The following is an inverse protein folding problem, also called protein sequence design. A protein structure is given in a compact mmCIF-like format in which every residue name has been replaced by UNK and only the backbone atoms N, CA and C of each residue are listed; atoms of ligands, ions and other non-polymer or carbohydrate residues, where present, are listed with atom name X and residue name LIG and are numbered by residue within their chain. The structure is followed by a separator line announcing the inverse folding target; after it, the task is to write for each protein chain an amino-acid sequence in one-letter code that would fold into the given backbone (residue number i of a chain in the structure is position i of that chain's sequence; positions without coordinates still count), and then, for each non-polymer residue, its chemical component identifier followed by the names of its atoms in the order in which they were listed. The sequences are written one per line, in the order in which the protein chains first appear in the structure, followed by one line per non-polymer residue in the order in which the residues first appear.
data_IF_457623806802
#
_entry.id   IF_457623806802
#
_cell.length_a   1.000
_cell.length_b   1.000
_cell.length_c   1.000
_cell.angle_alpha   90.00
_cell.angle_beta   90.00
_cell.angle_gamma   90.00
#
_symmetry.space_group_name_H-M   'P 1'
#
loop_
_entity.id
_entity.type
_entity.pdbx_description
1 polymer ?
#
# COMPACT_ATOMS: atom_id res chain seq x y z
N UNK A 1 9.83 23.70 23.11
CA UNK A 1 9.15 22.82 24.32
C UNK A 1 9.13 21.69 23.46
N UNK A 2 10.42 21.16 23.29
CA UNK A 2 10.85 19.81 24.10
C UNK A 2 9.74 18.35 23.88
N UNK A 3 10.11 17.53 23.71
CA UNK A 3 10.63 16.20 23.30
C UNK A 3 9.36 15.33 24.07
N UNK A 4 9.74 14.23 23.77
CA UNK A 4 9.54 12.81 24.11
C UNK A 4 9.68 11.71 22.83
N UNK A 5 10.92 10.81 22.94
CA UNK A 5 10.87 9.82 21.82
C UNK A 5 11.06 8.70 22.63
N UNK A 6 9.97 7.77 22.98
CA UNK A 6 10.00 6.70 23.82
C UNK A 6 10.27 5.57 22.82
N UNK A 7 11.45 5.04 23.15
CA UNK A 7 11.97 3.93 23.09
C UNK A 7 11.65 2.87 23.45
N UNK A 8 11.21 1.70 22.83
CA UNK A 8 10.76 0.26 23.28
C UNK A 8 12.14 -0.62 23.43
N UNK A 9 13.03 -0.65 24.04
CA UNK A 9 13.98 -1.78 24.28
C UNK A 9 12.91 -2.97 24.76
N UNK A 10 12.75 -4.15 23.89
CA UNK A 10 12.82 -5.80 24.71
C UNK A 10 13.79 -6.08 25.60
N UNK A 11 13.40 -6.09 26.89
CA UNK A 11 14.21 -7.05 27.69
C UNK A 11 13.76 -8.46 28.06
N UNK A 12 14.60 -9.31 27.72
CA UNK A 12 14.78 -10.63 27.79
C UNK A 12 15.97 -11.50 28.23
N UNK A 13 15.32 -11.02 29.74
CA UNK A 13 16.88 -11.98 30.38
C UNK A 13 16.00 -13.11 30.74
N UNK A 14 16.99 -14.40 30.69
CA UNK A 14 16.97 -15.52 30.88
C UNK A 14 17.38 -15.65 32.37
N UNK A 15 16.60 -16.08 33.14
CA UNK A 15 16.57 -16.71 34.57
C UNK A 15 16.80 -17.62 34.52
N UNK A 16 18.81 -18.25 34.84
CA UNK A 16 19.00 -19.39 35.08
C UNK A 16 19.14 -19.65 36.77
N UNK A 17 17.93 -19.56 37.61
CA UNK A 17 18.27 -20.02 39.15
C UNK A 17 18.30 -21.68 38.76
N UNK A 18 19.81 -21.75 39.46
CA UNK A 18 19.58 -23.00 40.60
C UNK A 18 18.66 -23.89 41.04
N UNK A 19 18.48 -25.05 40.75
CA UNK A 19 18.05 -26.43 41.50
C UNK A 19 19.39 -26.76 41.85
N UNK A 20 20.05 -27.14 43.14
CA UNK A 20 20.62 -28.03 43.51
C UNK A 20 20.10 -27.42 44.80
N UNK A 21 19.62 -28.53 45.94
CA UNK A 21 19.45 -28.95 47.39
C UNK A 21 18.55 -30.07 47.65
N UNK A 22 19.06 -31.46 48.05
CA UNK A 22 18.32 -32.06 48.86
C UNK A 22 17.98 -33.65 48.35
N UNK A 23 18.55 -34.41 48.68
CA UNK A 23 18.37 -35.78 48.38
C UNK A 23 19.00 -36.43 49.53
N UNK A 24 18.71 -36.51 50.89
CA UNK A 24 19.23 -37.11 51.67
C UNK A 24 18.74 -38.73 52.02
N UNK A 25 19.36 -39.42 51.94
CA UNK A 25 19.62 -41.08 51.68
C UNK A 25 20.26 -41.88 52.93
N UNK A 26 19.75 -42.78 53.33
CA UNK A 26 19.86 -43.59 54.60
C UNK A 26 21.24 -44.00 54.44
N UNK A 27 22.10 -43.91 55.86
CA UNK A 27 22.61 -44.85 56.56
C UNK A 27 23.26 -46.30 57.00
N UNK A 28 23.73 -47.35 56.14
CA UNK A 28 23.94 -48.37 56.39
C UNK A 28 25.73 -49.09 56.92
N UNK A 29 25.78 -49.01 58.08
CA UNK A 29 26.58 -50.27 58.21
C UNK A 29 28.12 -50.12 57.97
N UNK A 30 28.81 -49.61 59.19
CA UNK A 30 30.48 -50.24 58.96
C UNK A 30 30.13 -51.53 59.72
N UNK A 31 31.09 -52.44 58.23
CA UNK A 31 31.60 -53.81 59.04
C UNK A 31 32.98 -53.64 58.24
N UNK A 32 33.98 -53.89 59.22
CA UNK A 32 35.45 -53.92 58.62
C UNK A 32 35.96 -55.17 57.82
N UNK A 33 36.64 -55.29 57.21
CA UNK A 33 37.96 -55.99 57.29
C UNK A 33 39.42 -55.53 56.72
N UNK A 34 40.36 -56.25 57.26
CA UNK A 34 41.88 -55.97 57.03
C UNK A 34 42.20 -56.02 56.23
N UNK A 35 43.27 -55.29 55.97
CA UNK A 35 44.42 -55.59 55.53
C UNK A 35 44.62 -56.78 54.24
N UNK A 36 45.24 -56.31 53.25
CA UNK A 36 46.54 -57.23 52.06
C UNK A 36 47.06 -56.37 51.57
N UNK A 37 48.42 -55.80 51.64
CA UNK A 37 49.38 -55.15 50.91
C UNK A 37 49.22 -55.98 50.03
N UNK A 38 49.23 -55.69 48.43
CA UNK A 38 49.90 -55.78 47.84
C UNK A 38 50.17 -54.90 47.25
N UNK A 39 51.77 -54.98 47.13
CA UNK A 39 53.08 -53.69 46.52
C UNK A 39 52.61 -53.99 44.82
N UNK A 40 52.11 -53.72 43.92
CA UNK A 40 52.06 -53.55 42.54
C UNK A 40 52.99 -52.61 42.20
N UNK A 41 54.47 -53.05 42.33
CA UNK A 41 55.46 -52.94 41.83
C UNK A 41 55.21 -52.24 40.48
N UNK A 42 55.00 -51.15 39.89
CA UNK A 42 55.24 -50.46 38.43
C UNK A 42 56.24 -50.35 38.05
N UNK A 43 56.50 -51.22 37.29
CA UNK A 43 57.57 -51.57 36.40
C UNK A 43 58.26 -50.14 35.60
N UNK A 44 58.84 -49.52 35.67
CA UNK A 44 59.34 -48.56 34.97
C UNK A 44 59.14 -48.35 33.70
N UNK A 45 58.29 -48.00 33.10
CA UNK A 45 58.01 -47.41 31.65
C UNK A 45 58.80 -46.86 30.87
N UNK A 46 59.99 -47.29 30.25
CA UNK A 46 60.73 -46.94 29.45
C UNK A 46 60.40 -45.13 29.14
N UNK A 47 61.70 -44.80 28.40
CA UNK A 47 60.62 -43.68 27.86
C UNK A 47 60.61 -43.11 26.58
N UNK A 48 60.72 -44.75 25.93
CA UNK A 48 60.18 -44.68 24.86
C UNK A 48 58.79 -44.91 24.38
N UNK A 49 58.41 -45.87 25.77
CA UNK A 49 57.05 -45.99 25.81
C UNK A 49 56.41 -45.12 26.29
N UNK A 50 56.68 -43.67 27.20
CA UNK A 50 55.87 -43.26 27.19
C UNK A 50 55.97 -41.90 25.99
N UNK A 51 56.75 -41.85 25.18
CA UNK A 51 57.10 -40.79 23.94
C UNK A 51 56.08 -41.54 23.27
N UNK A 52 55.93 -42.92 23.30
CA UNK A 52 55.07 -43.52 22.09
C UNK A 52 53.34 -43.59 22.52
N UNK A 53 52.84 -43.50 23.52
CA UNK A 53 51.86 -43.28 24.02
C UNK A 53 51.66 -41.68 24.12
N UNK A 54 52.19 -40.80 24.24
CA UNK A 54 52.35 -39.14 24.07
C UNK A 54 52.01 -38.77 22.16
N UNK A 55 52.79 -39.54 21.64
CA UNK A 55 52.65 -40.06 20.44
C UNK A 55 51.40 -40.17 19.66
N UNK A 56 50.78 -41.36 20.20
CA UNK A 56 49.45 -41.46 19.86
C UNK A 56 48.19 -40.66 20.22
N UNK A 57 48.04 -40.41 21.82
CA UNK A 57 47.28 -39.43 22.26
C UNK A 57 47.29 -38.03 21.44
N UNK A 58 48.52 -37.64 20.97
CA UNK A 58 48.50 -36.44 20.19
C UNK A 58 47.92 -36.83 18.69
N UNK A 59 48.09 -37.99 18.38
CA UNK A 59 47.44 -38.04 16.62
C UNK A 59 45.91 -38.28 17.30
N UNK A 60 45.48 -39.41 18.00
CA UNK A 60 44.20 -39.05 18.35
C UNK A 60 43.07 -38.05 18.58
N UNK A 61 44.12 -37.16 19.53
CA UNK A 61 43.33 -35.16 19.67
C UNK A 61 44.15 -34.70 18.17
N UNK A 62 44.56 -34.75 17.34
CA UNK A 62 44.92 -34.20 16.14
C UNK A 62 43.53 -34.75 15.01
N UNK A 63 43.43 -35.97 14.44
CA UNK A 63 42.29 -36.58 14.66
C UNK A 63 41.25 -36.46 14.70
N UNK A 64 40.79 -36.09 16.27
CA UNK A 64 39.27 -35.31 16.85
C UNK A 64 39.32 -34.19 16.34
N UNK A 65 40.31 -33.59 16.50
CA UNK A 65 40.13 -31.97 16.03
C UNK A 65 39.91 -31.51 14.80
N UNK A 66 40.77 -32.32 13.80
CA UNK A 66 40.58 -32.19 12.49
C UNK A 66 38.52 -32.76 12.02
N UNK A 67 37.88 -33.99 12.92
CA UNK A 67 37.12 -34.20 12.92
C UNK A 67 36.15 -33.18 13.26
N UNK A 68 36.24 -32.85 14.45
CA UNK A 68 35.68 -31.78 15.00
C UNK A 68 35.39 -30.06 13.99
N UNK A 69 35.99 -30.02 13.49
CA UNK A 69 36.67 -29.34 12.37
C UNK A 69 35.95 -29.14 11.51
N UNK A 70 36.02 -30.60 10.91
CA UNK A 70 34.71 -30.79 9.56
C UNK A 70 33.60 -30.95 10.39
N UNK A 71 32.78 -31.30 11.21
CA UNK A 71 31.75 -31.49 11.74
C UNK A 71 30.81 -30.27 12.41
N UNK A 72 31.70 -29.16 12.48
CA UNK A 72 31.08 -27.61 13.36
C UNK A 72 31.42 -27.04 12.10
N UNK A 73 32.31 -26.93 11.22
CA UNK A 73 32.88 -26.22 9.87
C UNK A 73 32.40 -26.08 8.88
N UNK A 74 31.20 -27.28 8.38
CA UNK A 74 30.14 -26.94 6.87
C UNK A 74 29.09 -25.91 7.48
N UNK A 75 29.55 -24.79 6.65
CA UNK A 75 28.39 -23.42 7.31
C UNK A 75 27.14 -24.02 6.29
N UNK A 76 26.43 -24.80 6.38
CA UNK A 76 25.30 -24.92 5.41
C UNK A 76 24.08 -24.07 6.15
N UNK A 77 24.05 -22.98 4.95
CA UNK A 77 23.10 -21.31 5.35
C UNK A 77 22.11 -21.76 4.16
N UNK A 78 21.36 -22.21 4.44
CA UNK A 78 19.95 -21.59 3.76
C UNK A 78 19.21 -20.28 4.11
N UNK A 79 18.13 -20.36 2.78
CA UNK A 79 17.19 -19.10 2.72
C UNK A 79 15.60 -19.60 2.71
N UNK A 80 14.66 -18.78 2.38
CA UNK A 80 13.32 -19.36 1.83
C UNK A 80 13.19 -18.44 0.40
N UNK A 81 13.13 -18.93 -0.75
CA UNK A 81 12.81 -18.25 -1.98
C UNK A 81 11.49 -18.02 -1.60
N UNK A 82 10.98 -16.67 -2.01
CA UNK A 82 9.64 -16.07 -1.67
C UNK A 82 9.80 -14.88 -2.88
N UNK A 83 8.55 -14.51 -3.50
CA UNK A 83 7.62 -13.99 -4.68
C UNK A 83 8.40 -12.60 -4.10
N UNK A 84 8.94 -11.62 -4.90
CA UNK A 84 9.25 -10.33 -4.59
C UNK A 84 9.09 -9.46 -6.27
N UNK A 85 8.85 -8.32 -5.67
CA UNK A 85 8.83 -7.55 -7.24
C UNK A 85 9.60 -6.04 -6.57
N UNK A 86 10.42 -5.60 -7.71
CA UNK A 86 11.46 -4.96 -7.72
C UNK A 86 10.46 -3.58 -8.90
N UNK A 87 10.40 -2.45 -8.24
CA UNK A 87 9.81 -1.43 -9.23
C UNK A 87 11.29 -0.50 -9.60
N UNK A 88 11.79 0.12 -10.74
CA UNK A 88 12.41 1.12 -10.87
C UNK A 88 11.62 2.31 -11.35
N UNK A 89 11.70 3.08 -10.14
CA UNK A 89 11.09 4.50 -9.58
C UNK A 89 12.38 5.76 -9.84
N UNK A 90 11.92 6.73 -9.68
CA UNK A 90 12.28 7.88 -9.59
C UNK A 90 11.44 8.46 -9.05
N UNK A 91 12.00 9.50 -7.28
CA UNK A 91 11.45 10.38 -7.25
C UNK A 91 11.12 12.06 -7.72
N UNK A 92 9.86 12.88 -8.22
CA UNK A 92 10.04 13.95 -8.62
C UNK A 92 9.17 14.78 -7.86
N UNK A 93 9.50 16.08 -7.60
CA UNK A 93 8.79 16.97 -7.25
C UNK A 93 8.05 18.05 -8.24
N UNK A 94 6.74 17.96 -8.55
CA UNK A 94 5.83 19.14 -9.56
C UNK A 94 4.83 19.11 -9.50
N UNK A 95 3.61 19.64 -10.41
CA UNK A 95 2.62 20.04 -10.21
C UNK A 95 1.97 19.29 -11.28
N UNK A 96 0.06 18.99 -10.67
CA UNK A 96 -0.95 18.66 -11.21
C UNK A 96 -1.31 19.87 -11.74
N UNK A 97 -1.53 19.99 -13.47
CA UNK A 97 -2.49 20.57 -14.21
C UNK A 97 -3.99 19.78 -14.82
N UNK A 98 -4.80 20.74 -14.77
CA UNK A 98 -5.77 20.36 -15.02
C UNK A 98 -5.95 21.76 -15.71
N UNK A 99 -7.56 21.50 -16.92
CA UNK A 99 -8.19 22.80 -17.25
C UNK A 99 -9.46 22.83 -16.23
N UNK A 100 -9.24 24.20 -16.09
CA UNK A 100 -9.57 24.46 -14.48
C UNK A 100 -10.43 26.57 -14.97
N UNK A 101 -12.00 26.01 -14.49
CA UNK A 101 -12.57 27.19 -14.59
C UNK A 101 -13.10 27.92 -13.33
N UNK A 102 -12.42 28.94 -12.82
CA UNK A 102 -12.79 29.70 -11.71
C UNK A 102 -14.17 30.03 -11.60
N UNK A 103 -14.83 30.01 -10.66
CA UNK A 103 -16.44 30.67 -10.15
C UNK A 103 -16.53 31.61 -9.78
N UNK A 104 -17.42 32.88 -9.98
CA UNK A 104 -17.49 34.27 -9.85
C UNK A 104 -17.52 34.21 -8.64
N UNK A 105 -16.94 34.88 -7.26
CA UNK A 105 -17.23 35.22 -6.04
C UNK A 105 -17.42 36.79 -6.44
N UNK A 106 -18.82 37.38 -7.20
CA UNK A 106 -19.12 38.79 -6.64
C UNK A 106 -20.03 38.65 -5.70
N UNK A 107 -20.65 37.94 -4.43
CA UNK A 107 -21.23 37.87 -3.68
C UNK A 107 -20.98 38.45 -1.93
N UNK A 108 -21.71 39.14 -1.80
CA UNK A 108 -21.87 39.78 -0.73
C UNK A 108 -22.80 39.11 0.60
N UNK A 109 -23.01 37.82 0.51
CA UNK A 109 -24.10 37.07 1.60
C UNK A 109 -23.26 36.31 2.16
N UNK A 110 -23.56 35.12 3.01
CA UNK A 110 -23.51 34.25 3.53
C UNK A 110 -23.71 32.70 2.41
N UNK A 111 -22.57 32.32 1.77
CA UNK A 111 -22.51 31.04 1.33
C UNK A 111 -22.97 29.84 1.95
N UNK A 112 -23.41 29.27 0.86
CA UNK A 112 -23.84 27.78 1.50
C UNK A 112 -23.39 26.71 0.17
N UNK A 113 -22.35 25.85 0.32
CA UNK A 113 -21.88 25.22 -0.89
C UNK A 113 -22.94 23.94 -0.43
N UNK A 114 -23.09 23.80 -2.13
CA UNK A 114 -23.92 22.29 -1.96
C UNK A 114 -23.64 21.29 -2.87
N UNK A 115 -22.29 21.36 -3.30
CA UNK A 115 -21.38 20.42 -4.04
C UNK A 115 -20.43 19.76 -3.17
N UNK A 116 -20.20 18.55 -2.71
CA UNK A 116 -19.14 17.62 -2.70
C UNK A 116 -17.57 17.83 -3.30
N UNK A 117 -16.76 18.19 -2.95
CA UNK A 117 -15.30 17.88 -3.57
C UNK A 117 -15.35 16.77 -4.70
N UNK A 118 -14.88 16.99 -5.93
CA UNK A 118 -14.93 15.85 -6.83
C UNK A 118 -16.18 15.69 -7.37
N UNK A 119 -17.10 16.23 -6.94
CA UNK A 119 -18.47 16.04 -7.60
C UNK A 119 -18.94 16.29 -8.74
N UNK A 120 -18.86 15.57 -10.15
CA UNK A 120 -19.68 16.04 -11.15
C UNK A 120 -21.08 16.76 -11.20
N UNK A 121 -20.58 17.93 -11.81
CA UNK A 121 -21.40 18.88 -12.21
C UNK A 121 -21.97 19.34 -13.51
N UNK A 122 -23.50 19.26 -14.41
CA UNK A 122 -23.54 19.15 -15.44
C UNK A 122 -23.71 20.93 -16.11
N UNK A 123 -24.02 21.34 -16.92
CA UNK A 123 -24.45 22.30 -17.29
C UNK A 123 -25.55 23.18 -16.74
N UNK A 124 -25.72 24.35 -15.88
CA UNK A 124 -26.47 25.15 -15.08
C UNK A 124 -26.66 24.53 -13.69
N UNK A 125 -26.04 23.68 -13.51
CA UNK A 125 -26.40 22.49 -12.21
C UNK A 125 -25.90 23.68 -10.70
N UNK A 126 -26.84 23.95 -9.86
CA UNK A 126 -26.52 24.82 -8.31
C UNK A 126 -25.33 24.33 -8.00
N UNK A 127 -24.08 25.17 -7.87
CA UNK A 127 -22.78 24.94 -6.64
C UNK A 127 -23.33 25.07 -5.63
N UNK A 128 -23.47 26.38 -5.60
CA UNK A 128 -23.60 27.26 -4.04
C UNK A 128 -24.83 28.05 -4.13
N UNK A 129 -25.67 28.67 -2.89
CA UNK A 129 -27.14 29.44 -2.41
C UNK A 129 -26.03 30.36 -1.68
N UNK A 130 -26.67 31.62 -2.21
CA UNK A 130 -25.64 32.66 -1.10
C UNK A 130 -27.52 33.29 -0.63
N UNK A 131 -27.04 33.39 0.60
CA UNK A 131 -28.06 34.38 1.38
C UNK A 131 -27.70 35.55 1.73
N UNK A 132 -28.92 36.60 1.75
CA UNK A 132 -28.67 37.97 2.04
C UNK A 132 -28.02 38.21 3.36
N UNK A 133 -28.48 37.38 4.44
CA UNK A 133 -28.05 37.97 5.90
C UNK A 133 -28.54 36.07 6.58
N UNK A 134 -27.92 36.26 7.94
CA UNK A 134 -27.92 34.93 8.72
C UNK A 134 -29.34 35.17 9.21
N UNK A 135 -30.56 35.98 9.18
CA UNK A 135 -32.08 35.46 8.93
C UNK A 135 -32.71 34.78 8.23
N UNK A 136 -32.05 34.64 6.97
CA UNK A 136 -32.53 34.32 5.56
C UNK A 136 -31.75 32.60 5.43
N UNK A 137 -30.75 32.65 5.72
CA UNK A 137 -30.20 30.96 6.52
C UNK A 137 -30.61 30.45 7.58
N UNK A 138 -31.13 31.06 8.68
CA UNK A 138 -31.91 30.15 9.83
C UNK A 138 -33.33 29.85 9.03
N UNK A 139 -34.07 30.83 8.47
CA UNK A 139 -35.44 30.29 7.95
C UNK A 139 -35.31 29.36 6.91
N UNK A 140 -34.23 29.31 6.10
CA UNK A 140 -34.28 28.74 5.48
C UNK A 140 -33.88 27.02 5.67
N UNK A 141 -32.98 27.02 6.57
CA UNK A 141 -32.91 25.75 7.87
C UNK A 141 -33.98 25.50 8.52
N UNK A 142 -34.89 26.23 8.66
CA UNK A 142 -36.34 25.91 9.58
C UNK A 142 -37.38 25.55 8.56
N UNK A 143 -37.19 25.92 7.09
CA UNK A 143 -37.86 25.33 6.09
C UNK A 143 -37.21 24.08 5.33
N UNK A 144 -36.40 23.50 5.54
CA UNK A 144 -35.52 22.16 5.31
C UNK A 144 -36.18 21.18 6.42
N UNK A 145 -36.10 21.31 7.61
CA UNK A 145 -36.50 21.47 8.64
C UNK A 145 -37.72 20.88 8.61
N UNK A 146 -38.77 21.78 8.46
CA UNK A 146 -40.08 21.25 8.15
C UNK A 146 -40.18 20.27 7.48
N UNK A 147 -39.87 20.33 6.28
CA UNK A 147 -40.04 19.47 5.27
C UNK A 147 -39.44 18.11 5.54
N UNK A 148 -38.60 18.11 6.18
CA UNK A 148 -38.06 16.66 6.83
C UNK A 148 -39.16 16.05 7.39
N UNK A 149 -39.55 16.96 8.23
CA UNK A 149 -40.52 16.06 9.19
C UNK A 149 -42.04 16.00 8.58
N UNK A 150 -42.35 16.74 7.09
CA UNK A 150 -43.73 16.54 7.05
C UNK A 150 -43.42 15.24 6.21
N UNK A 151 -42.20 15.03 5.25
CA UNK A 151 -42.18 13.78 4.41
C UNK A 151 -41.93 12.82 6.14
N UNK A 152 -41.54 12.78 6.61
CA UNK A 152 -41.43 11.82 8.01
C UNK A 152 -42.59 11.47 8.43
N UNK A 153 -43.54 12.50 8.32
CA UNK A 153 -45.34 11.59 9.44
C UNK A 153 -45.99 11.59 7.65
N UNK A 154 -45.93 12.13 6.77
CA UNK A 154 -46.41 11.22 5.13
C UNK A 154 -46.22 9.80 5.04
N UNK A 155 -44.56 9.32 5.28
CA UNK A 155 -44.27 7.88 5.19
C UNK A 155 -44.70 7.13 6.83
N UNK A 156 -44.94 8.12 7.55
CA UNK A 156 -45.85 7.13 9.19
C UNK A 156 -47.24 7.43 8.50
N UNK A 157 -47.86 8.11 7.69
CA UNK A 157 -49.15 7.63 7.77
C UNK A 157 -49.27 6.64 6.14
N UNK A 158 -48.71 6.51 5.63
CA UNK A 158 -48.72 5.54 4.42
C UNK A 158 -48.04 4.23 4.98
N UNK A 159 -47.29 4.46 5.96
CA UNK A 159 -46.75 2.95 6.62
C UNK A 159 -48.10 2.02 7.42
N UNK A 160 -48.99 3.02 8.27
CA UNK A 160 -49.82 2.79 9.25
C UNK A 160 -50.63 1.57 8.17
N UNK A 161 -50.74 1.84 7.35
CA UNK A 161 -51.75 1.05 6.09
C UNK A 161 -51.87 0.20 5.91
N UNK A 162 -50.00 -0.61 6.39
CA UNK A 162 -49.81 -2.24 6.21
C UNK A 162 -48.99 -2.90 6.80
N UNK A 163 -48.82 -3.86 7.25
CA UNK A 163 -47.71 -4.99 7.89
C UNK A 163 -46.28 -5.38 6.84
N UNK A 164 -46.60 -4.93 5.77
CA UNK A 164 -45.78 -4.92 4.28
C UNK A 164 -44.59 -3.73 4.58
N UNK A 165 -45.45 -2.82 4.86
CA UNK A 165 -44.44 -1.35 5.22
C UNK A 165 -43.52 -1.42 5.41
N UNK A 166 -43.70 -2.49 6.66
CA UNK A 166 -43.03 -2.28 8.07
C UNK A 166 -41.64 -3.13 8.08
N UNK A 167 -41.83 -4.37 7.14
CA UNK A 167 -41.22 -5.56 6.95
C UNK A 167 -40.00 -4.46 5.89
N UNK A 168 -40.62 -3.68 4.87
CA UNK A 168 -39.70 -3.16 3.75
C UNK A 168 -38.88 -1.64 4.33
N UNK A 169 -39.04 -1.46 5.88
CA UNK A 169 -38.34 -0.53 6.26
C UNK A 169 -37.34 -0.85 7.21
N UNK A 170 -37.79 -2.53 7.40
CA UNK A 170 -36.33 -3.07 8.87
C UNK A 170 -35.10 -3.47 7.33
N UNK A 171 -35.63 -3.99 6.02
CA UNK A 171 -34.78 -4.26 5.55
C UNK A 171 -33.81 -2.83 5.12
N UNK A 172 -34.68 -2.07 4.78
CA UNK A 172 -33.93 -0.49 4.17
C UNK A 172 -32.73 -0.06 5.58
N UNK A 173 -33.12 -0.17 6.70
CA UNK A 173 -32.69 -0.24 8.20
C UNK A 173 -31.28 -0.93 7.83
N UNK A 174 -31.66 -2.45 7.84
CA UNK A 174 -30.52 -3.06 8.14
C UNK A 174 -29.03 -3.18 6.76
N UNK A 175 -29.62 -2.56 5.62
CA UNK A 175 -28.73 -2.44 4.41
C UNK A 175 -28.00 -0.91 4.74
N UNK A 176 -28.74 -0.18 5.34
CA UNK A 176 -28.01 1.52 5.45
C UNK A 176 -27.01 1.27 6.48
N UNK A 177 -27.47 0.34 7.83
CA UNK A 177 -26.42 -0.58 8.42
C UNK A 177 -24.74 -0.72 7.58
N UNK A 178 -25.33 -1.82 7.01
CA UNK A 178 -23.84 -2.00 6.13
C UNK A 178 -23.49 -1.44 5.77
N UNK A 179 -24.02 -0.56 4.74
CA UNK A 179 -23.26 0.85 3.81
C UNK A 179 -22.56 1.92 4.63
N UNK A 180 -23.17 2.33 5.95
CA UNK A 180 -22.92 2.80 7.21
C UNK A 180 -21.31 1.99 7.70
N UNK A 181 -20.93 0.85 7.67
CA UNK A 181 -20.18 0.20 8.35
C UNK A 181 -19.39 -0.04 7.16
N UNK A 182 -19.38 -0.42 5.72
CA UNK A 182 -19.02 0.05 4.82
C UNK A 182 -18.33 0.82 4.51
N UNK A 183 -18.61 2.22 4.45
CA UNK A 183 -18.42 3.90 4.46
C UNK A 183 -17.18 3.03 6.13
N UNK A 184 -17.30 3.80 6.99
CA UNK A 184 -16.52 3.77 7.83
C UNK A 184 -14.89 2.77 7.74
N UNK A 185 -15.46 1.08 7.63
CA UNK A 185 -14.17 0.21 7.26
C UNK A 185 -13.18 0.73 5.90
N UNK A 186 -13.78 1.63 5.22
CA UNK A 186 -13.20 2.06 3.97
C UNK A 186 -12.46 3.71 3.86
N UNK A 187 -12.52 3.93 5.36
CA UNK A 187 -11.97 5.36 5.62
C UNK A 187 -13.03 6.74 4.97
N UNK A 188 -14.24 6.53 4.64
CA UNK A 188 -15.01 7.66 3.77
C UNK A 188 -15.88 7.95 4.83
N UNK A 189 -15.31 9.37 5.60
CA UNK A 189 -15.67 9.87 6.37
C UNK A 189 -17.68 10.65 5.91
N UNK A 190 -17.05 11.28 4.59
CA UNK A 190 -18.31 11.74 3.79
C UNK A 190 -19.71 10.60 3.69
N UNK A 191 -19.40 9.61 3.02
CA UNK A 191 -20.72 8.65 2.66
C UNK A 191 -20.88 8.03 4.01
N UNK A 192 -19.93 7.89 5.11
CA UNK A 192 -20.75 7.47 6.55
C UNK A 192 -21.84 8.56 7.07
N UNK A 193 -21.30 10.03 7.07
CA UNK A 193 -22.08 10.96 7.36
C UNK A 193 -23.56 10.96 6.71
N UNK A 194 -23.32 10.51 5.34
CA UNK A 194 -24.63 10.92 4.27
C UNK A 194 -25.57 9.50 5.44
N UNK A 195 -25.15 8.66 4.97
CA UNK A 195 -25.49 6.88 5.65
C UNK A 195 -25.93 7.14 6.68
N UNK A 196 -25.30 8.28 7.46
CA UNK A 196 -26.08 8.26 9.51
C UNK A 196 -26.98 9.31 9.68
N UNK A 197 -27.55 10.08 8.77
CA UNK A 197 -28.33 10.75 8.52
C UNK A 197 -29.22 9.92 7.97
N UNK A 198 -29.23 9.11 6.74
CA UNK A 198 -30.44 8.32 6.24
C UNK A 198 -30.74 7.40 7.40
N UNK A 199 -29.47 6.72 8.12
CA UNK A 199 -30.42 5.73 9.32
C UNK A 199 -31.24 6.74 10.28
N UNK A 200 -30.58 7.82 10.46
CA UNK A 200 -31.94 8.48 12.04
C UNK A 200 -33.21 8.76 11.05
N UNK A 201 -32.89 8.89 9.99
CA UNK A 201 -34.39 9.29 9.46
C UNK A 201 -35.53 8.35 9.06
N UNK A 202 -34.77 7.04 8.79
CA UNK A 202 -35.23 5.55 8.73
C UNK A 202 -35.91 4.97 10.26
N UNK A 203 -34.95 5.24 11.36
CA UNK A 203 -35.13 5.16 12.48
C UNK A 203 -36.42 5.47 12.65
N UNK A 204 -36.24 7.19 13.00
CA UNK A 204 -37.72 8.04 13.19
C UNK A 204 -38.72 7.54 12.27
N UNK A 205 -38.80 7.28 11.02
CA UNK A 205 -40.12 6.23 10.51
C UNK A 205 -40.91 5.50 11.04
N UNK A 206 -40.06 4.74 11.66
CA UNK A 206 -39.92 3.50 12.25
C UNK A 206 -40.67 3.62 13.31
N UNK A 207 -40.38 4.72 14.55
CA UNK A 207 -40.88 4.99 15.78
C UNK A 207 -42.19 5.54 15.30
N UNK A 208 -42.76 6.26 14.23
CA UNK A 208 -43.98 6.67 13.91
C UNK A 208 -45.51 5.82 13.40
N UNK A 209 -44.77 5.05 12.84
CA UNK A 209 -45.75 3.65 12.12
C UNK A 209 -46.00 2.96 13.67
N UNK A 210 -46.47 3.68 14.85
CA UNK A 210 -46.98 2.77 16.23
C UNK A 210 -47.69 3.87 16.38
N UNK A 211 -47.93 5.31 16.17
CA UNK A 211 -48.51 6.42 16.69
C UNK A 211 -49.80 6.03 15.77
N UNK A 212 -51.10 6.70 16.99
CA UNK A 212 -51.99 6.65 16.31
C UNK A 212 -52.57 7.76 14.95
N UNK A 213 -52.97 7.27 14.29
CA UNK A 213 -53.17 7.69 13.06
C UNK A 213 -54.07 9.27 12.91
N UNK A 214 -55.22 9.42 13.71
CA UNK A 214 -56.06 10.51 13.95
C UNK A 214 -55.42 11.63 14.49
N UNK A 215 -53.80 11.73 14.51
CA UNK A 215 -52.97 12.48 15.13
C UNK A 215 -51.68 13.30 14.52
N UNK A 216 -51.77 12.03 13.38
CA UNK A 216 -50.61 12.71 12.44
C UNK A 216 -51.43 13.61 11.05
N UNK A 217 -52.66 13.12 10.90
CA UNK A 217 -52.88 14.19 9.72
C UNK A 217 -53.08 15.44 10.01
N UNK A 218 -53.81 16.11 11.19
CA UNK A 218 -53.60 16.98 12.02
C UNK A 218 -52.19 17.47 12.48
N UNK A 219 -51.19 17.02 13.01
CA UNK A 219 -50.13 17.82 12.91
C UNK A 219 -49.33 17.79 11.48
N UNK A 220 -49.24 16.88 10.44
CA UNK A 220 -48.91 17.72 9.06
C UNK A 220 -49.39 18.47 8.24
N UNK A 221 -51.04 18.99 8.73
CA UNK A 221 -51.69 20.14 8.06
C UNK A 221 -51.21 21.28 9.19
N UNK A 222 -50.66 21.39 10.31
CA UNK A 222 -50.37 22.43 10.94
C UNK A 222 -48.17 22.95 10.27
N UNK A 223 -47.69 21.57 10.32
CA UNK A 223 -46.32 22.18 9.69
C UNK A 223 -46.68 22.31 8.20
N UNK A 224 -47.48 21.62 7.48
CA UNK A 224 -47.24 22.66 6.34
C UNK A 224 -48.53 24.10 6.27
N UNK A 225 -48.78 24.20 7.22
CA UNK A 225 -49.43 25.54 7.44
C UNK A 225 -47.70 26.71 7.80
N UNK A 226 -47.43 26.52 8.70
CA UNK A 226 -46.22 26.98 9.00
C UNK A 226 -45.19 26.74 7.89
N UNK A 227 -45.36 25.58 7.01
CA UNK A 227 -43.63 25.70 5.79
C UNK A 227 -44.37 26.68 4.80
N UNK A 228 -45.80 26.91 4.68
CA UNK A 228 -46.34 27.84 3.61
C UNK A 228 -46.01 29.67 4.15
N UNK A 229 -46.46 30.05 5.59
CA UNK A 229 -45.81 30.80 6.13
C UNK A 229 -44.45 31.33 5.80
N UNK A 230 -43.82 30.47 6.13
CA UNK A 230 -42.40 30.76 6.43
C UNK A 230 -41.93 30.96 4.37
N UNK A 231 -42.44 30.53 3.78
CA UNK A 231 -42.03 30.39 2.10
C UNK A 231 -42.24 31.55 1.89
N UNK A 232 -43.52 31.96 2.37
CA UNK A 232 -44.11 33.69 1.84
C UNK A 232 -43.59 34.69 2.55
N UNK A 233 -42.76 34.58 3.87
CA UNK A 233 -41.57 35.43 4.29
C UNK A 233 -40.11 35.09 3.89
N UNK A 234 -39.76 34.15 2.96
CA UNK A 234 -38.86 34.27 2.54
C UNK A 234 -38.12 35.05 1.78
N UNK A 235 -39.81 34.84 0.60
CA UNK A 235 -39.19 36.05 -0.81
C UNK A 235 -38.18 35.38 -1.57
N UNK A 236 -37.78 36.15 -2.59
CA UNK A 236 -36.54 35.94 -3.39
C UNK A 236 -35.27 36.40 -2.94
N UNK A 237 -34.75 36.22 -2.01
CA UNK A 237 -33.45 36.32 -0.87
C UNK A 237 -32.47 35.32 -1.42
N UNK A 238 -32.40 34.57 -1.61
CA UNK A 238 -31.70 33.56 -1.93
C UNK A 238 -31.53 33.10 -3.87
N UNK A 239 -29.83 33.77 -3.60
CA UNK A 239 -29.68 33.88 -5.06
C UNK A 239 -28.79 32.39 -5.23
N UNK A 240 -28.84 31.35 -6.12
CA UNK A 240 -28.45 30.68 -7.06
C UNK A 240 -26.69 30.81 -7.72
N UNK A 241 -25.92 30.31 -7.53
CA UNK A 241 -24.52 30.02 -8.07
C UNK A 241 -24.54 28.90 -8.98
N UNK A 242 -24.62 29.10 -9.96
CA UNK A 242 -24.69 27.67 -11.02
C UNK A 242 -23.67 27.49 -12.26
N UNK A 243 -23.13 26.14 -12.30
CA UNK A 243 -21.98 26.23 -13.20
C UNK A 243 -22.42 26.74 -14.64
N UNK A 244 -21.49 27.19 -14.96
CA UNK A 244 -21.62 27.71 -16.53
C UNK A 244 -21.19 26.92 -17.92
N UNK A 245 -20.62 25.60 -17.38
CA UNK A 245 -20.40 24.24 -17.86
C UNK A 245 -20.57 23.33 -16.83
N UNK A 246 -20.10 22.03 -17.77
CA UNK A 246 -20.60 20.59 -17.21
C UNK A 246 -18.52 20.56 -16.41
N UNK A 247 -18.58 20.53 -15.50
CA UNK A 247 -17.23 19.87 -14.61
C UNK A 247 -17.21 18.95 -13.29
N UNK A 248 -16.06 18.55 -12.77
CA UNK A 248 -15.76 18.55 -11.53
C UNK A 248 -15.73 19.18 -10.81
N UNK A 249 -16.52 19.51 -9.29
CA UNK A 249 -16.42 20.96 -8.63
C UNK A 249 -15.30 20.71 -7.52
N UNK A 250 -14.64 21.85 -7.47
CA UNK A 250 -13.09 22.18 -6.30
C UNK A 250 -13.46 23.30 -5.37
N UNK A 251 -14.04 23.32 -4.39
CA UNK A 251 -13.97 24.18 -3.35
C UNK A 251 -13.07 25.19 -3.34
N UNK A 252 -11.35 24.54 -3.54
CA UNK A 252 -10.53 25.14 -3.52
C UNK A 252 -9.71 25.98 -4.88
N UNK A 253 -9.60 27.32 -4.71
CA UNK A 253 -8.83 28.09 -5.75
C UNK A 253 -7.20 28.09 -5.30
N UNK A 254 -6.67 27.81 -5.97
CA UNK A 254 -5.60 27.87 -4.93
C UNK A 254 -4.36 29.22 -6.05
N UNK A 255 -4.80 29.38 -6.77
CA UNK A 255 -4.16 30.91 -7.37
C UNK A 255 -3.20 30.49 -8.56
N UNK A 256 -3.20 29.13 -8.81
CA UNK A 256 -2.71 29.00 -10.07
C UNK A 256 -3.27 28.30 -11.33
N UNK A 257 -4.45 28.50 -11.16
CA UNK A 257 -5.77 28.12 -12.56
C UNK A 257 -5.77 28.71 -13.60
N UNK A 258 -5.22 29.97 -13.19
CA UNK A 258 -4.74 30.80 -14.80
C UNK A 258 -3.34 30.72 -15.23
N UNK A 259 -2.51 30.01 -14.24
CA UNK A 259 -0.92 30.23 -14.39
C UNK A 259 -0.25 28.69 -15.24
N UNK A 260 -1.00 27.81 -14.76
CA UNK A 260 -0.52 26.18 -14.85
C UNK A 260 -1.76 25.77 -15.69
N UNK A 261 -2.49 25.79 -16.76
CA UNK A 261 -3.30 25.59 -17.85
C UNK A 261 -2.83 24.60 -18.60
N UNK A 262 -3.49 23.73 -19.60
CA UNK A 262 -2.73 22.83 -20.90
C UNK A 262 -2.46 23.14 -21.86
N UNK A 263 -2.50 24.95 -22.11
CA UNK A 263 -1.83 25.79 -22.77
C UNK A 263 -0.99 26.22 -22.89
N UNK A 264 -0.47 26.13 -21.58
CA UNK A 264 1.06 26.79 -20.70
C UNK A 264 2.44 25.26 -20.96
N UNK A 265 1.61 24.70 -20.75
CA UNK A 265 3.03 23.37 -20.48
C UNK A 265 3.78 23.78 -21.73
N UNK A 266 3.58 23.84 -22.92
CA UNK A 266 4.81 23.57 -23.84
C UNK A 266 5.84 25.00 -23.42
N UNK A 267 5.19 25.65 -23.54
CA UNK A 267 5.95 26.99 -22.59
C UNK A 267 6.66 27.24 -21.73
N UNK A 268 6.67 26.18 -20.65
CA UNK A 268 7.44 26.20 -19.68
C UNK A 268 9.09 25.71 -19.68
N UNK A 269 9.50 26.26 -18.67
CA UNK A 269 10.89 26.22 -18.61
C UNK A 269 11.55 25.62 -17.33
N UNK A 270 12.75 25.12 -17.10
CA UNK A 270 12.79 24.64 -15.55
C UNK A 270 13.14 25.97 -14.83
N UNK A 271 13.31 26.69 -15.59
CA UNK A 271 13.71 28.11 -14.54
C UNK A 271 12.28 28.41 -14.21
N UNK A 272 11.49 28.64 -15.07
CA UNK A 272 9.81 29.41 -15.10
C UNK A 272 8.99 28.61 -14.04
N UNK A 273 9.25 27.44 -14.15
CA UNK A 273 8.89 26.12 -13.46
C UNK A 273 8.97 26.68 -12.28
N UNK A 274 10.82 26.36 -11.47
CA UNK A 274 10.65 26.63 -10.07
C UNK A 274 10.35 28.32 -9.54
N UNK A 275 10.46 28.96 -10.82
CA UNK A 275 9.73 30.36 -10.11
C UNK A 275 8.04 30.55 -9.50
N UNK A 276 7.75 29.38 -10.24
CA UNK A 276 5.94 29.66 -10.28
C UNK A 276 5.45 30.14 -8.60
N UNK A 277 4.79 31.03 -9.00
CA UNK A 277 4.27 31.81 -7.30
C UNK A 277 3.07 31.61 -7.76
N UNK A 278 1.75 31.60 -6.77
CA UNK A 278 0.07 31.63 -7.33
C UNK A 278 -0.13 33.28 -7.21
N UNK A 279 -1.39 33.52 -8.02
CA UNK A 279 -1.65 34.81 -7.55
C UNK A 279 -2.96 34.88 -6.36
N UNK A 280 -2.40 35.26 -5.41
CA UNK A 280 -2.61 35.59 -3.99
C UNK A 280 -4.46 36.17 -3.93
N UNK A 281 -4.72 36.49 -5.55
CA UNK A 281 -5.99 37.33 -5.13
C UNK A 281 -7.02 36.81 -5.37
N UNK A 282 -6.63 35.17 -6.19
CA UNK A 282 -7.49 34.41 -6.58
C UNK A 282 -8.19 33.35 -5.67
N UNK A 283 -7.08 33.22 -4.15
CA UNK A 283 -7.33 32.27 -3.15
C UNK A 283 -8.10 33.01 -2.39
N UNK A 284 -8.81 34.23 -2.58
CA UNK A 284 -10.40 35.03 -1.63
C UNK A 284 -11.14 34.34 -2.04
N UNK A 285 -11.46 33.95 -3.32
CA UNK A 285 -12.71 32.71 -3.64
C UNK A 285 -13.36 32.06 -3.27
N UNK A 286 -14.34 32.20 -2.45
CA UNK A 286 -15.39 31.01 -1.88
C UNK A 286 -16.29 30.31 -2.51
N UNK A 287 -16.43 30.20 -3.88
CA UNK A 287 -17.26 29.88 -4.17
C UNK A 287 -16.55 28.34 -4.89
N UNK A 288 -15.24 28.37 -5.20
CA UNK A 288 -14.68 27.16 -5.73
C UNK A 288 -14.29 27.38 -7.51
N UNK A 289 -14.16 26.68 -7.86
CA UNK A 289 -13.99 26.26 -9.28
C UNK A 289 -14.09 25.17 -9.86
N UNK A 290 -14.33 24.77 -11.45
CA UNK A 290 -14.61 23.65 -12.21
C UNK A 290 -13.41 23.17 -12.34
N UNK A 291 -13.12 21.81 -12.47
CA UNK A 291 -12.23 21.21 -13.36
C UNK A 291 -12.76 20.55 -14.66
N UNK A 292 -12.55 21.05 -15.62
CA UNK A 292 -13.16 20.67 -17.16
C UNK A 292 -12.31 19.10 -18.05
N UNK A 293 -13.08 18.76 -18.64
CA UNK A 293 -11.93 17.67 -19.28
C UNK A 293 -12.87 16.32 -18.48
N UNK A 294 -11.58 15.59 -18.83
CA UNK A 294 -11.08 14.31 -18.12
C UNK A 294 -9.87 13.77 -18.23
N UNK A 295 -8.78 15.20 -18.47
CA UNK A 295 -7.63 14.74 -18.87
C UNK A 295 -6.91 15.38 -17.73
N UNK A 296 -5.62 14.90 -17.20
CA UNK A 296 -5.05 16.03 -16.15
C UNK A 296 -3.23 15.69 -16.16
N UNK A 297 -2.58 16.91 -16.31
CA UNK A 297 -1.16 16.71 -16.17
C UNK A 297 -0.61 16.35 -15.14
N UNK A 298 1.01 16.29 -14.82
CA UNK A 298 1.71 16.07 -14.17
C UNK A 298 3.39 16.94 -14.69
N UNK A 299 3.43 18.06 -14.02
CA UNK A 299 4.22 18.76 -14.90
C UNK A 299 5.69 18.64 -13.85
N UNK A 300 7.23 18.54 -14.23
CA UNK A 300 8.47 18.47 -12.76
C UNK A 300 9.14 18.55 -14.06
N UNK A 301 10.43 19.44 -13.32
CA UNK A 301 11.90 19.30 -13.60
C UNK A 301 12.65 18.62 -13.47
N UNK A 302 13.24 17.72 -14.32
CA UNK A 302 15.02 16.93 -14.16
C UNK A 302 15.13 16.98 -15.11
N UNK A 303 16.61 15.98 -15.25
CA UNK A 303 17.70 15.47 -16.06
C UNK A 303 17.61 15.29 -16.68
N UNK A 304 17.65 15.70 -18.26
CA UNK A 304 17.70 15.52 -19.32
C UNK A 304 18.09 13.76 -19.62
N UNK A 305 18.81 13.48 -19.17
CA UNK A 305 19.51 11.89 -19.41
C UNK A 305 18.31 10.97 -18.59
N UNK A 306 17.40 11.29 -17.43
CA UNK A 306 16.35 10.68 -16.88
C UNK A 306 15.24 11.14 -17.71
N UNK A 307 14.92 12.19 -18.40
CA UNK A 307 13.90 12.31 -19.32
C UNK A 307 13.96 11.43 -20.41
N UNK A 308 15.01 11.02 -21.10
CA UNK A 308 15.29 10.54 -22.37
C UNK A 308 14.91 8.90 -21.77
N UNK A 309 15.38 8.26 -20.79
CA UNK A 309 15.10 7.11 -19.73
C UNK A 309 13.60 6.57 -20.06
N UNK A 310 13.04 7.92 -19.41
CA UNK A 310 10.89 7.96 -19.52
C UNK A 310 11.07 7.78 -20.43
N UNK A 311 11.37 8.25 -21.54
CA UNK A 311 10.55 8.23 -22.66
C UNK A 311 10.72 6.88 -23.32
N UNK A 312 11.67 6.32 -23.32
CA UNK A 312 12.03 5.12 -24.18
C UNK A 312 11.18 4.10 -23.51
N UNK A 313 10.86 3.87 -21.98
CA UNK A 313 10.16 2.95 -21.25
C UNK A 313 8.66 2.85 -21.93
N UNK A 314 7.99 3.65 -22.40
CA UNK A 314 6.71 3.56 -23.15
C UNK A 314 5.55 4.27 -22.07
N UNK A 315 5.05 3.13 -21.16
CA UNK A 315 4.06 3.24 -20.36
C UNK A 315 4.82 3.15 -19.04
N UNK A 316 4.18 4.45 -18.39
CA UNK A 316 4.91 4.81 -16.79
C UNK A 316 3.12 4.73 -15.98
N UNK A 317 4.09 4.34 -14.96
CA UNK A 317 2.97 4.88 -13.35
C UNK A 317 3.44 5.97 -12.53
N UNK A 318 2.47 6.77 -12.38
CA UNK A 318 2.14 7.54 -10.79
C UNK A 318 2.18 7.37 -10.00
N UNK A 319 2.44 7.42 -8.84
CA UNK A 319 2.32 7.30 -7.40
C UNK A 319 2.56 8.55 -6.50
N UNK A 320 1.37 9.24 -6.18
CA UNK A 320 1.49 10.13 -5.50
C UNK A 320 1.85 9.69 -4.10
N UNK A 321 3.03 10.71 -3.31
CA UNK A 321 2.82 10.30 -2.08
C UNK A 321 1.71 11.04 -0.78
N UNK A 322 1.08 11.65 -1.30
CA UNK A 322 -0.35 11.40 -0.60
C UNK A 322 -1.49 11.70 -1.73
N UNK A 323 -2.93 11.83 -1.08
CA UNK A 323 -3.52 12.35 -1.85
C UNK A 323 -4.71 10.86 -3.00
N UNK A 324 -3.98 10.46 -3.44
CA UNK A 324 -4.58 9.27 -4.22
C UNK A 324 -3.54 7.78 -3.65
N UNK A 325 -4.68 6.90 -3.02
CA UNK A 325 -3.89 5.41 -2.48
C UNK A 325 -3.47 4.55 -3.79
N UNK A 326 -3.40 4.76 -4.94
CA UNK A 326 -2.75 3.98 -5.94
C UNK A 326 -2.13 4.43 -7.35
N UNK A 327 -1.08 3.51 -8.14
CA UNK A 327 -0.63 4.20 -9.20
C UNK A 327 -1.85 4.12 -10.29
N UNK A 328 -1.19 5.50 -10.75
CA UNK A 328 -2.00 6.11 -11.92
C UNK A 328 -1.07 5.78 -13.18
N UNK A 329 -1.78 5.47 -14.12
CA UNK A 329 -1.01 5.26 -15.64
C UNK A 329 -0.92 6.11 -16.30
N UNK A 330 0.23 6.71 -16.91
CA UNK A 330 0.80 8.02 -17.70
C UNK A 330 1.08 7.82 -18.65
N UNK A 331 1.45 8.86 -19.89
CA UNK A 331 2.15 8.75 -20.86
C UNK A 331 3.03 10.20 -20.80
N UNK A 332 4.24 10.19 -20.83
CA UNK A 332 5.03 11.38 -21.16
C UNK A 332 4.82 11.68 -22.58
N UNK A 333 4.30 13.31 -22.61
CA UNK A 333 3.41 13.47 -24.09
C UNK A 333 4.52 14.36 -24.49
N UNK A 334 5.61 15.70 -23.37
CA UNK A 334 6.11 16.64 -23.93
C UNK A 334 7.50 16.54 -22.93
N UNK A 335 8.66 16.62 -23.61
CA UNK A 335 9.68 17.61 -22.87
C UNK A 335 10.53 18.74 -23.50
N UNK A 336 10.48 19.03 -22.68
CA UNK A 336 11.07 21.16 -22.86
C UNK A 336 12.06 20.91 -23.73
N UNK A 337 12.97 21.92 -23.88
CA UNK A 337 14.49 22.14 -24.39
C UNK A 337 15.31 22.05 -23.12
N UNK A 338 16.31 21.76 -22.86
CA UNK A 338 17.39 21.70 -21.92
C UNK A 338 17.63 22.74 -21.57
N UNK A 339 17.96 23.32 -20.34
CA UNK A 339 18.19 24.62 -19.73
C UNK A 339 19.00 24.40 -18.61
N UNK A 340 20.43 24.11 -18.43
CA UNK A 340 21.16 24.06 -17.67
C UNK A 340 21.63 22.48 -17.45
N UNK A 341 20.93 21.70 -18.51
CA UNK A 341 21.16 20.17 -18.00
C UNK A 341 19.49 19.44 -17.82
N UNK A 342 18.94 20.13 -17.22
CA UNK A 342 17.51 20.08 -16.82
C UNK A 342 16.66 20.19 -18.05
N UNK A 343 15.27 19.38 -17.98
CA UNK A 343 13.93 19.76 -18.78
C UNK A 343 12.54 19.81 -17.96
N UNK A 344 11.67 20.30 -18.35
CA UNK A 344 10.38 19.93 -18.28
C UNK A 344 9.86 19.05 -18.67
N UNK A 345 9.36 17.73 -17.84
CA UNK A 345 8.34 16.69 -18.42
C UNK A 345 7.27 17.16 -17.94
N UNK A 346 6.40 16.46 -19.14
CA UNK A 346 4.83 16.58 -18.94
C UNK A 346 4.11 15.21 -19.29
N UNK A 347 4.10 14.80 -18.20
CA UNK A 347 3.39 13.80 -17.98
C UNK A 347 1.29 13.43 -17.41
N UNK A 348 0.75 13.23 -19.39
CA UNK A 348 -0.80 12.91 -19.39
C UNK A 348 -1.24 11.89 -18.94
N UNK A 349 -2.57 12.10 -17.55
CA UNK A 349 -3.17 10.82 -17.52
C UNK A 349 -4.72 11.30 -17.52
N UNK A 350 -5.73 10.35 -18.01
CA UNK A 350 -7.41 10.47 -18.11
C UNK A 350 -7.99 9.56 -17.27
N UNK A 351 -7.05 9.35 -16.17
CA UNK A 351 -8.20 8.45 -14.71
C UNK A 351 -8.06 8.95 -13.82
N UNK A 352 -9.16 9.01 -12.32
CA UNK A 352 -8.97 9.31 -11.36
C UNK A 352 -9.10 10.96 -11.30
N UNK A 353 -9.54 11.93 -12.25
CA UNK A 353 -9.47 13.23 -11.90
C UNK A 353 -10.26 13.74 -10.60
N UNK A 354 -11.82 12.72 -10.53
CA UNK A 354 -11.81 13.35 -9.26
C UNK A 354 -11.33 13.33 -7.74
N UNK A 355 -9.98 12.60 -7.71
CA UNK A 355 -9.25 12.79 -6.63
C UNK A 355 -8.03 13.46 -6.71
N UNK A 356 -8.12 14.27 -7.70
CA UNK A 356 -6.92 15.09 -8.19
C UNK A 356 -7.51 16.31 -7.83
N UNK A 357 -8.35 16.63 -7.77
CA UNK A 357 -8.84 18.37 -7.98
C UNK A 357 -8.41 18.79 -6.75
N UNK A 358 -8.03 18.66 -5.34
CA UNK A 358 -6.77 19.36 -4.26
C UNK A 358 -5.96 19.47 -4.59
N UNK A 359 -5.35 17.89 -5.54
CA UNK A 359 -3.46 18.14 -5.56
C UNK A 359 -3.09 19.14 -6.63
N UNK A 360 -1.95 20.08 -6.23
CA UNK A 360 -1.22 20.95 -6.82
C UNK A 360 0.17 20.65 -6.80
N UNK A 361 0.72 21.37 -6.09
CA UNK A 361 2.32 20.79 -5.88
C UNK A 361 2.45 19.85 -5.19
N UNK A 362 2.91 17.80 -5.73
CA UNK A 362 3.03 17.13 -5.00
C UNK A 362 4.45 16.61 -5.71
N UNK A 363 4.79 15.85 -4.32
CA UNK A 363 5.97 14.66 -4.56
C UNK A 363 5.33 13.48 -5.76
N UNK A 364 5.74 12.79 -6.44
CA UNK A 364 5.31 11.75 -7.08
C UNK A 364 6.51 10.78 -7.47
N UNK A 365 6.19 9.45 -7.39
CA UNK A 365 6.97 8.36 -7.65
C UNK A 365 6.68 8.06 -9.24
N UNK A 366 7.74 8.57 -10.15
CA UNK A 366 7.75 7.71 -11.41
C UNK A 366 8.10 6.06 -11.26
N UNK A 367 7.01 5.26 -12.25
CA UNK A 367 7.66 3.98 -11.92
C UNK A 367 7.49 3.86 -12.97
N UNK A 368 9.07 3.47 -14.04
CA UNK A 368 9.04 2.88 -15.25
C UNK A 368 8.86 1.60 -15.84
N UNK A 369 9.21 0.75 -14.73
CA UNK A 369 9.19 -0.62 -14.76
C UNK A 369 9.03 -1.27 -13.50
N UNK A 370 8.06 -2.82 -13.74
CA UNK A 370 7.65 -3.32 -12.33
C UNK A 370 8.54 -5.00 -12.73
N UNK A 371 9.44 -5.48 -12.29
CA UNK A 371 10.08 -6.67 -12.12
C UNK A 371 9.46 -7.22 -11.21
N UNK A 372 9.03 -8.59 -11.60
CA UNK A 372 7.98 -9.67 -10.32
C UNK A 372 9.04 -10.54 -10.83
N UNK A 373 9.40 -11.37 -9.60
CA UNK A 373 10.43 -12.64 -9.95
C UNK A 373 10.17 -13.35 -8.13
N UNK A 374 11.31 -14.65 -8.43
CA UNK A 374 11.95 -15.33 -6.85
C UNK A 374 13.02 -14.48 -6.41
N UNK A 375 12.80 -13.89 -5.21
CA UNK A 375 14.36 -13.12 -4.52
C UNK A 375 15.40 -14.34 -4.24
N UNK A 376 16.17 -14.09 -4.49
CA UNK A 376 17.42 -15.25 -4.07
C UNK A 376 18.93 -14.34 -3.49
N UNK A 377 19.00 -14.43 -2.58
CA UNK A 377 20.67 -13.93 -2.68
C UNK A 377 21.56 -14.04 -3.34
N UNK A 378 22.01 -13.10 -3.77
CA UNK A 378 23.34 -13.26 -4.67
C UNK A 378 24.40 -14.39 -4.68
N UNK A 379 24.22 -14.64 -3.32
CA UNK A 379 25.39 -15.90 -3.27
C UNK A 379 25.29 -17.28 -3.28
N UNK A 380 23.77 -17.25 -3.43
CA UNK A 380 23.46 -18.34 -3.93
C UNK A 380 23.24 -18.70 -5.49
N UNK A 381 23.63 -18.06 -6.44
CA UNK A 381 23.71 -17.97 -7.44
C UNK A 381 24.79 -18.52 -7.54
N UNK A 382 24.56 -19.55 -8.97
CA UNK A 382 25.85 -20.59 -9.43
C UNK A 382 25.80 -21.04 -10.88
N UNK A 383 26.89 -21.18 -11.47
CA UNK A 383 27.23 -21.30 -12.78
C UNK A 383 27.51 -23.20 -12.99
N UNK A 384 26.77 -23.33 -13.79
CA UNK A 384 27.10 -24.73 -13.88
C UNK A 384 27.38 -24.86 -15.58
N UNK A 385 28.74 -25.99 -16.34
CA UNK A 385 28.67 -25.41 -17.18
C UNK A 385 27.90 -27.47 -17.57
N UNK A 386 27.00 -27.27 -18.78
CA UNK A 386 26.52 -28.36 -19.38
C UNK A 386 26.73 -28.60 -20.52
N UNK A 387 27.25 -29.79 -21.03
CA UNK A 387 27.61 -30.48 -22.31
C UNK A 387 26.15 -30.49 -23.18
N UNK A 388 25.84 -29.83 -24.68
CA UNK A 388 24.15 -30.29 -24.95
C UNK A 388 25.10 -30.74 -26.43
N UNK A 389 24.66 -32.02 -26.77
CA UNK A 389 24.49 -32.59 -28.47
C UNK A 389 23.68 -31.79 -28.83
N UNK A 390 24.04 -31.02 -29.92
CA UNK A 390 22.75 -30.64 -31.08
C UNK A 390 22.12 -31.95 -31.71
N UNK A 391 21.52 -31.44 -32.66
CA UNK A 391 20.76 -32.71 -33.54
C UNK A 391 21.20 -33.23 -34.45
N UNK A 392 23.06 -33.09 -35.27
CA UNK A 392 23.67 -33.20 -35.43
C UNK A 392 25.06 -33.93 -35.17
N UNK A 393 24.89 -34.12 -33.87
CA UNK A 393 25.35 -35.20 -33.02
C UNK A 393 26.71 -34.44 -32.58
N UNK A 394 26.94 -33.07 -32.55
CA UNK A 394 27.93 -31.76 -31.85
C UNK A 394 27.98 -31.46 -30.99
N UNK A 395 28.87 -31.94 -30.04
CA UNK A 395 28.57 -31.30 -28.61
C UNK A 395 29.30 -29.85 -28.36
N UNK A 396 28.18 -28.92 -27.50
CA UNK A 396 27.99 -27.62 -27.23
C UNK A 396 28.71 -27.79 -25.43
N UNK A 397 29.96 -26.95 -25.05
CA UNK A 397 29.13 -26.60 -23.61
C UNK A 397 28.73 -24.91 -23.56
N UNK A 398 27.64 -25.45 -22.49
CA UNK A 398 26.34 -24.52 -22.43
C UNK A 398 26.53 -23.93 -21.30
N UNK A 399 26.87 -22.68 -20.50
CA UNK A 399 26.83 -22.36 -19.62
C UNK A 399 25.63 -21.94 -18.90
N UNK A 400 24.85 -22.42 -17.46
CA UNK A 400 23.62 -22.43 -17.25
C UNK A 400 23.56 -21.93 -15.78
N UNK A 401 22.90 -20.80 -15.43
CA UNK A 401 22.97 -19.75 -14.39
C UNK A 401 21.95 -20.56 -13.48
N UNK A 402 22.07 -21.15 -12.48
CA UNK A 402 20.82 -21.30 -11.53
C UNK A 402 21.27 -21.06 -9.63
N UNK A 403 20.68 -22.27 -9.06
CA UNK A 403 20.26 -22.17 -7.45
C UNK A 403 20.28 -23.48 -7.31
N UNK A 404 21.42 -23.89 -6.03
CA UNK A 404 20.40 -25.25 -5.46
C UNK A 404 19.65 -25.04 -4.57
N UNK A 405 18.85 -26.05 -4.62
CA UNK A 405 17.74 -25.80 -3.41
C UNK A 405 17.81 -27.34 -2.54
N UNK A 406 17.23 -27.15 -1.31
CA UNK A 406 16.84 -28.54 -0.59
C UNK A 406 15.82 -28.98 -0.96
N UNK A 407 15.72 -30.68 -1.67
CA UNK A 407 14.33 -31.27 -2.03
C UNK A 407 14.85 -32.56 -1.21
N UNK A 408 14.04 -32.31 0.17
CA UNK A 408 14.20 -33.88 0.92
C UNK A 408 15.50 -33.40 2.10
N UNK A 409 16.49 -34.35 1.76
CA UNK A 409 18.24 -33.91 2.19
C UNK A 409 19.37 -34.16 1.04
N UNK A 410 18.07 -34.23 0.37
CA UNK A 410 19.09 -33.23 -1.21
C UNK A 410 19.35 -31.82 -1.94
N UNK A 411 20.67 -31.81 -2.27
CA UNK A 411 20.99 -30.36 -2.94
C UNK A 411 20.31 -31.02 -4.86
N UNK A 412 19.42 -29.82 -4.72
CA UNK A 412 19.02 -30.07 -6.18
C UNK A 412 19.59 -28.74 -7.01
N UNK A 413 20.14 -28.66 -8.36
CA UNK A 413 20.51 -27.72 -8.98
C UNK A 413 19.18 -27.34 -9.62
N UNK A 414 18.64 -26.01 -9.63
CA UNK A 414 17.36 -25.23 -10.28
C UNK A 414 17.70 -24.25 -11.11
N UNK A 415 17.85 -24.20 -12.58
CA UNK A 415 17.87 -23.41 -13.62
C UNK A 415 17.07 -22.26 -13.59
N UNK A 416 17.56 -21.04 -13.45
CA UNK A 416 16.96 -19.85 -13.44
C UNK A 416 17.77 -18.50 -14.63
N UNK A 417 16.62 -17.36 -15.18
CA UNK A 417 17.02 -16.47 -15.48
C UNK A 417 17.11 -15.28 -14.80
N UNK A 418 18.12 -14.68 -14.94
CA UNK A 418 18.29 -13.17 -13.95
C UNK A 418 17.61 -12.54 -14.77
N UNK A 419 16.28 -11.87 -13.74
CA UNK A 419 15.40 -10.74 -14.17
C UNK A 419 16.28 -9.39 -13.73
N UNK A 420 16.79 -9.05 -12.68
CA UNK A 420 17.32 -8.42 -11.98
C UNK A 420 18.15 -8.51 -10.94
N UNK A 421 18.97 -7.60 -10.78
CA UNK A 421 20.20 -7.97 -9.73
C UNK A 421 20.43 -6.56 -9.24
N UNK A 422 20.37 -7.01 -7.90
CA UNK A 422 20.33 -5.63 -7.00
C UNK A 422 21.69 -5.79 -6.10
N UNK A 423 22.01 -5.13 -4.98
CA UNK A 423 23.17 -5.26 -4.53
C UNK A 423 23.49 -6.33 -3.58
N UNK A 424 22.75 -7.27 -2.64
CA UNK A 424 22.19 -8.23 -1.72
C UNK A 424 21.60 -9.81 -2.35
N UNK A 425 21.04 -9.42 -3.07
CA UNK A 425 20.16 -10.21 -3.77
C UNK A 425 19.37 -10.45 -5.71
N UNK A 426 19.36 -11.01 -6.11
CA UNK A 426 18.45 -11.02 -7.15
C UNK A 426 17.49 -11.82 -7.78
N UNK A 427 16.23 -10.97 -8.68
CA UNK A 427 15.15 -11.36 -8.90
C UNK A 427 15.48 -12.42 -9.81
N UNK A 428 15.13 -13.63 -9.83
CA UNK A 428 15.58 -14.97 -10.83
C UNK A 428 13.73 -15.21 -11.07
N UNK A 429 13.69 -15.89 -12.47
CA UNK A 429 12.72 -16.59 -13.14
C UNK A 429 13.04 -18.52 -13.20
N UNK A 430 12.16 -19.10 -13.12
CA UNK A 430 13.05 -20.66 -13.77
C UNK A 430 12.90 -20.39 -15.42
N UNK A 431 14.03 -21.20 -15.21
CA UNK A 431 14.09 -21.02 -17.04
C UNK A 431 12.88 -22.21 -18.04
N UNK A 432 12.09 -22.47 -17.29
CA UNK A 432 11.11 -23.79 -17.60
C UNK A 432 10.06 -23.28 -17.19
N UNK A 433 9.74 -21.84 -16.95
CA UNK A 433 9.02 -21.20 -16.91
C UNK A 433 8.71 -20.23 -18.71
N UNK A 434 9.69 -20.31 -19.04
CA UNK A 434 9.32 -19.93 -20.86
C UNK A 434 9.53 -21.09 -21.99
N UNK A 435 9.46 -22.65 -20.86
CA UNK A 435 9.76 -23.38 -22.07
C UNK A 435 7.82 -23.95 -22.51
N UNK A 436 8.26 -24.40 -23.90
CA UNK A 436 6.61 -24.60 -24.70
C UNK A 436 6.50 -26.06 -24.02
N UNK A 437 7.18 -26.80 -23.98
CA UNK A 437 6.69 -28.20 -22.84
C UNK A 437 7.54 -28.64 -21.85
N UNK A 438 7.23 -29.14 -20.50
CA UNK A 438 7.98 -29.63 -19.80
C UNK A 438 7.22 -30.67 -18.95
N UNK A 439 8.66 -31.69 -18.99
CA UNK A 439 8.59 -32.75 -18.70
C UNK A 439 8.45 -33.12 -17.06
N UNK A 440 7.56 -34.23 -16.42
CA UNK A 440 6.98 -33.92 -15.32
C UNK A 440 8.41 -34.22 -14.48
N UNK A 441 9.83 -35.01 -15.29
CA UNK A 441 11.19 -34.69 -14.67
C UNK A 441 11.68 -33.51 -14.59
N UNK A 442 11.70 -32.78 -15.20
CA UNK A 442 11.98 -31.15 -15.48
C UNK A 442 11.01 -30.63 -14.20
N UNK A 443 9.55 -31.03 -14.40
CA UNK A 443 9.06 -29.85 -13.33
C UNK A 443 9.33 -30.18 -11.75
N UNK A 444 10.48 -31.28 -11.47
CA UNK A 444 10.57 -31.42 -10.08
C UNK A 444 12.02 -30.10 -10.01
N UNK A 445 12.92 -30.06 -11.09
CA UNK A 445 13.80 -28.59 -11.11
C UNK A 445 13.58 -27.09 -11.04
N UNK A 446 11.86 -27.06 -11.41
CA UNK A 446 11.49 -25.83 -11.19
C UNK A 446 11.89 -25.04 -9.79
N UNK A 447 11.82 -23.96 -10.14
CA UNK A 447 12.13 -23.25 -8.78
C UNK A 447 10.78 -22.16 -8.62
N UNK A 448 10.55 -22.70 -7.30
CA UNK A 448 9.03 -22.10 -7.10
C UNK A 448 9.33 -20.71 -6.12
N UNK A 449 8.20 -20.46 -5.37
CA UNK A 449 8.66 -19.53 -4.00
C UNK A 449 8.48 -20.20 -2.82
N UNK A 450 9.04 -20.55 -2.12
CA UNK A 450 8.68 -21.38 -1.02
C UNK A 450 10.00 -22.90 -0.69
N UNK A 451 10.25 -22.79 -1.81
CA UNK A 451 11.94 -23.72 -2.16
C UNK A 451 12.76 -23.03 -0.90
N UNK A 452 13.55 -24.00 -0.44
CA UNK A 452 14.54 -23.62 0.48
C UNK A 452 16.11 -23.51 -0.64
N UNK A 453 16.80 -22.33 -0.39
CA UNK A 453 17.65 -21.95 -1.16
C UNK A 453 18.98 -22.31 -0.11
N UNK A 454 19.90 -22.92 -0.72
CA UNK A 454 21.36 -23.21 -0.39
C UNK A 454 22.27 -21.79 -0.62
N UNK A 455 22.42 -21.16 0.33
CA UNK A 455 23.27 -20.26 0.23
C UNK A 455 25.09 -20.78 -0.08
N UNK A 456 25.12 -20.68 1.04
CA UNK A 456 26.64 -21.68 1.34
C UNK A 456 26.84 -23.32 1.77
N UNK A 457 26.94 -24.20 0.89
CA UNK A 457 27.73 -25.16 1.92
C UNK A 457 29.04 -25.91 1.21
N UNK A 458 29.73 -26.81 2.11
CA UNK A 458 31.29 -27.05 1.33
C UNK A 458 31.01 -28.34 -0.04
N UNK A 459 31.12 -27.70 -0.94
CA UNK A 459 31.28 -29.42 -2.39
C UNK A 459 30.09 -29.23 -2.91
N UNK A 460 29.47 -28.10 -3.06
CA UNK A 460 28.07 -28.29 -3.45
C UNK A 460 27.63 -28.87 -4.99
N UNK A 461 27.05 -29.90 -4.97
CA UNK A 461 26.65 -30.63 -6.33
C UNK A 461 25.52 -31.12 -6.38
N UNK A 462 24.77 -31.53 -7.51
CA UNK A 462 23.66 -31.92 -7.75
C UNK A 462 23.50 -33.08 -7.03
N UNK A 463 22.13 -33.64 -6.53
CA UNK A 463 22.24 -35.08 -6.07
C UNK A 463 22.91 -35.32 -4.51
N UNK A 464 24.04 -34.13 -3.87
CA UNK A 464 24.44 -34.28 -3.13
C UNK A 464 23.42 -34.12 -1.75
N UNK A 465 23.79 -35.37 -0.65
CA UNK A 465 23.52 -35.61 0.27
C UNK A 465 23.51 -34.30 1.46
N UNK A 466 22.51 -33.64 1.86
CA UNK A 466 22.72 -32.60 2.86
C UNK A 466 22.19 -32.86 4.71
N UNK A 467 23.03 -33.11 5.32
CA UNK A 467 22.46 -33.07 6.97
C UNK A 467 22.70 -34.43 7.41
N UNK A 468 23.93 -35.17 6.79
CA UNK A 468 24.46 -36.44 7.71
C UNK A 468 25.56 -35.94 8.23
#
# INVERSE_FOLDING_TARGET
MTSAIAQVRPAVELEVAEVCASAEGPAWGREGFADRDKEVTMKEKTLGTKLLLAAVTLGVLAYFSIQAVRYFGDPLTTTIAYQYQVEMSTVLSGYVVRDEAILTDDTSGLLQLQRAEGERISDGGVVALVYADQATLDRQKEIQSLHTQIEQLQYAEEAALGAEVSLRLDAQILQTIRDYRGALAADRLDTAEDCGAELRSLVMKRDYTYSDTEDLSAQMAELQSQLSSLRAQAGSSVRQITAPQAGLYSAVVDGYENILTPESLETLTPRTLAALEPDESLRSNRVGKLVLGDTWYYVTALEESEAQTLQESGRLKLRFAKGVGRDLSVKLTYISEAEGGRVVAVFQGDTYLSELTLLRQQSAEVIRQTTTGIRVPKEALRVRERTVTDEDGNESVVSETGVYCMVGMKARFKPVDVLYSGDDFALVRSTLDTAEEVSKTQEQIRLRAGDEVIITAYDLYDGKVIGS
#
